data_IF_837391660301
#
_entry.id   IF_837391660301
#
_cell.length_a   1.000
_cell.length_b   1.000
_cell.length_c   1.000
_cell.angle_alpha   90.00
_cell.angle_beta   90.00
_cell.angle_gamma   90.00
#
_symmetry.space_group_name_H-M   'P 1'
#
loop_
_entity.id
_entity.type
_entity.pdbx_description
1 polymer ?
#
# COMPACT_ATOMS: atom_id res chain seq x y z
N UNK A 1 -1.31 78.85 -4.80
CA UNK A 1 -1.41 77.46 -4.30
C UNK A 1 -1.99 76.65 -4.91
N UNK A 2 -1.09 75.45 -4.90
CA UNK A 2 -1.13 74.25 -5.62
C UNK A 2 -1.72 72.84 -4.96
N UNK A 3 -2.62 72.42 -4.45
CA UNK A 3 -3.22 71.41 -3.58
C UNK A 3 -2.59 70.07 -4.29
N UNK A 4 -1.79 69.25 -3.61
CA UNK A 4 -1.47 68.04 -4.04
C UNK A 4 -2.31 67.25 -3.56
N UNK A 5 -2.91 66.52 -4.60
CA UNK A 5 -3.96 65.18 -4.10
C UNK A 5 -2.53 64.23 -4.11
N UNK A 6 -2.79 63.51 -3.00
CA UNK A 6 -2.56 62.21 -2.74
C UNK A 6 -3.39 61.32 -2.84
N UNK A 7 -3.04 60.55 -4.10
CA UNK A 7 -3.42 59.31 -4.47
C UNK A 7 -3.43 58.07 -3.39
N UNK A 8 -4.12 57.70 -2.63
CA UNK A 8 -3.90 56.39 -2.02
C UNK A 8 -4.24 55.20 -2.96
N UNK A 9 -3.42 54.29 -3.15
CA UNK A 9 -3.81 53.14 -3.67
C UNK A 9 -4.35 52.38 -2.61
N UNK A 10 -5.54 51.17 -3.26
CA UNK A 10 -6.00 49.87 -2.33
C UNK A 10 -4.95 48.79 -2.27
N UNK A 11 -4.53 48.77 -1.21
CA UNK A 11 -3.61 47.38 -0.65
C UNK A 11 -4.83 46.08 -0.91
N UNK A 12 -4.88 45.49 -2.05
CA UNK A 12 -5.50 44.08 -1.73
C UNK A 12 -5.16 42.99 -1.24
N UNK A 13 -5.08 43.10 -0.10
CA UNK A 13 -5.32 42.10 1.00
C UNK A 13 -5.65 40.44 -0.09
N UNK A 14 -4.79 39.63 -0.73
CA UNK A 14 -4.94 38.48 -1.21
C UNK A 14 -4.98 37.26 0.10
N UNK A 15 -6.01 37.13 0.63
CA UNK A 15 -6.62 36.13 1.55
C UNK A 15 -6.19 34.68 0.72
N UNK A 16 -4.87 33.88 1.13
CA UNK A 16 -4.91 32.71 0.73
C UNK A 16 -5.66 31.73 1.88
N UNK A 17 -6.53 31.49 1.46
CA UNK A 17 -7.82 30.05 2.08
C UNK A 17 -6.78 28.95 1.40
N UNK A 18 -6.53 28.20 2.81
CA UNK A 18 -5.57 27.05 2.91
C UNK A 18 -6.71 26.01 3.16
N UNK A 19 -7.48 25.62 1.90
CA UNK A 19 -8.60 24.46 2.33
C UNK A 19 -7.84 23.60 3.05
N UNK A 20 -7.29 23.02 3.90
CA UNK A 20 -6.82 21.93 4.38
C UNK A 20 -8.20 20.89 3.92
N UNK A 21 -7.55 20.33 2.67
CA UNK A 21 -8.40 18.96 2.16
C UNK A 21 -7.50 17.58 2.76
N UNK A 22 -8.69 17.73 3.93
CA UNK A 22 -9.05 16.17 4.73
C UNK A 22 -9.39 14.90 3.52
N UNK A 23 -8.30 14.59 2.76
CA UNK A 23 -8.11 13.53 2.13
C UNK A 23 -8.52 12.31 3.13
N UNK A 24 -10.02 11.91 3.55
CA UNK A 24 -10.40 10.94 3.94
C UNK A 24 -10.14 9.57 3.33
N UNK A 25 -9.24 9.22 2.80
CA UNK A 25 -8.84 7.98 2.78
C UNK A 25 -10.20 7.14 2.76
N UNK A 26 -10.54 6.43 2.00
CA UNK A 26 -11.58 5.44 1.74
C UNK A 26 -10.62 4.46 3.11
N UNK A 27 -11.41 3.93 3.76
CA UNK A 27 -10.73 2.89 4.68
C UNK A 27 -10.99 1.61 3.15
N UNK A 28 -9.71 1.26 3.27
CA UNK A 28 -9.70 0.29 2.26
C UNK A 28 -9.47 -1.36 3.19
N UNK A 29 -10.14 -2.14 2.61
CA UNK A 29 -9.77 -3.39 3.15
C UNK A 29 -8.01 -4.20 3.34
N UNK A 30 -7.95 -4.64 4.03
CA UNK A 30 -6.22 -4.81 4.39
C UNK A 30 -5.55 -5.42 3.24
N UNK A 31 -4.59 -4.93 2.83
CA UNK A 31 -3.77 -4.91 1.84
C UNK A 31 -2.42 -5.40 2.38
N UNK A 32 -1.87 -6.55 1.56
CA UNK A 32 -0.33 -6.92 2.01
C UNK A 32 -0.10 -6.58 0.25
N UNK A 33 1.28 -5.93 0.57
CA UNK A 33 2.21 -5.59 -0.73
C UNK A 33 3.07 -5.97 -0.57
N UNK A 34 3.60 -7.40 -1.34
CA UNK A 34 4.90 -8.08 -1.58
C UNK A 34 5.78 -7.87 -2.38
N UNK A 35 7.00 -7.26 -2.33
CA UNK A 35 8.15 -6.13 -2.92
C UNK A 35 9.34 -6.92 -3.04
N UNK A 36 9.86 -7.04 -4.15
CA UNK A 36 11.56 -7.32 -4.19
C UNK A 36 12.15 -6.08 -3.79
N UNK A 37 13.32 -5.98 -2.86
CA UNK A 37 13.78 -5.16 -2.42
C UNK A 37 15.87 -5.84 -2.19
N UNK A 38 16.18 -5.35 -3.30
CA UNK A 38 17.23 -5.82 -3.64
C UNK A 38 17.12 -7.38 -3.49
N UNK A 39 18.24 -7.99 -2.14
CA UNK A 39 18.41 -9.50 -2.40
C UNK A 39 16.92 -9.97 -1.68
N UNK A 40 16.05 -9.27 -1.24
CA UNK A 40 15.22 -9.36 -0.10
C UNK A 40 13.66 -9.59 -0.71
N UNK A 41 12.80 -10.05 -0.45
CA UNK A 41 10.98 -10.07 -0.16
C UNK A 41 10.86 -9.46 0.78
N UNK A 42 10.28 -8.15 0.71
CA UNK A 42 9.35 -7.60 1.86
C UNK A 42 7.89 -7.47 1.22
N UNK A 43 7.52 -7.71 2.99
CA UNK A 43 5.88 -7.75 2.79
C UNK A 43 5.23 -6.92 3.54
N UNK A 44 4.48 -5.63 2.96
CA UNK A 44 3.78 -4.69 4.02
C UNK A 44 2.36 -4.85 4.16
N UNK A 45 1.73 -5.37 5.38
CA UNK A 45 0.60 -5.21 5.74
C UNK A 45 -0.35 -3.99 6.30
N UNK A 46 -1.50 -3.33 5.75
CA UNK A 46 -1.80 -2.47 6.13
C UNK A 46 -3.90 -2.38 5.95
N UNK A 47 -4.27 -1.76 6.92
CA UNK A 47 -5.58 -1.58 6.52
C UNK A 47 -6.69 -2.19 7.62
N UNK A 48 -7.92 -2.52 7.71
CA UNK A 48 -9.02 -2.67 8.08
C UNK A 48 -9.56 -4.05 8.15
N UNK A 49 -9.72 -4.83 8.86
CA UNK A 49 -11.13 -5.95 8.43
C UNK A 49 -12.15 -5.98 9.24
N UNK A 50 -13.55 -6.16 8.55
CA UNK A 50 -14.70 -6.26 9.03
C UNK A 50 -15.09 -7.30 8.92
N UNK A 51 -15.00 -7.87 9.90
CA UNK A 51 -15.45 -9.16 10.44
C UNK A 51 -17.29 -9.54 10.29
N UNK A 52 -17.97 -8.49 9.96
CA UNK A 52 -18.94 -8.97 10.03
C UNK A 52 -19.26 -10.23 8.24
N UNK A 53 -19.94 -10.97 9.07
CA UNK A 53 -19.98 -12.03 8.00
C UNK A 53 -19.02 -13.43 7.80
N UNK A 54 -18.08 -12.96 8.50
CA UNK A 54 -17.41 -14.56 8.84
C UNK A 54 -17.98 -15.03 10.17
N UNK A 55 -17.59 -16.16 10.65
CA UNK A 55 -18.03 -16.94 11.41
C UNK A 55 -16.72 -17.28 12.30
N UNK A 56 -16.67 -17.25 13.68
CA UNK A 56 -15.81 -17.76 14.18
C UNK A 56 -15.69 -19.02 14.69
N UNK A 57 -14.35 -19.06 14.36
CA UNK A 57 -14.02 -20.54 14.08
C UNK A 57 -13.01 -21.02 15.40
N UNK A 58 -12.87 -20.39 16.64
CA UNK A 58 -11.97 -20.58 18.22
C UNK A 58 -10.83 -19.62 17.68
N UNK A 59 -9.40 -19.90 18.78
CA UNK A 59 -8.58 -19.19 18.88
C UNK A 59 -7.18 -19.96 18.32
N UNK A 60 -6.12 -19.88 17.98
CA UNK A 60 -4.98 -20.01 18.04
C UNK A 60 -3.77 -19.61 18.21
N UNK A 61 -3.04 -20.45 18.59
CA UNK A 61 -1.42 -19.52 18.85
C UNK A 61 -0.32 -19.99 17.31
N UNK A 62 -0.20 -18.67 16.97
CA UNK A 62 0.50 -18.41 15.14
C UNK A 62 1.50 -18.28 16.08
N UNK A 63 2.64 -18.54 15.25
CA UNK A 63 4.25 -18.98 15.54
C UNK A 63 5.22 -17.95 14.51
N UNK A 64 4.36 -17.16 13.65
CA UNK A 64 5.19 -16.01 13.11
C UNK A 64 4.93 -16.27 11.43
N UNK A 65 5.47 -15.12 11.05
CA UNK A 65 5.32 -14.69 9.41
C UNK A 65 5.76 -15.56 8.85
N UNK A 66 5.05 -15.89 7.62
CA UNK A 66 5.41 -16.85 6.71
C UNK A 66 4.90 -17.70 5.28
N UNK A 67 4.57 -17.96 4.53
CA UNK A 67 4.22 -17.83 3.25
C UNK A 67 3.93 -19.69 2.74
N UNK A 68 2.80 -20.13 2.37
CA UNK A 68 3.07 -21.57 1.27
C UNK A 68 2.36 -21.12 -0.06
N UNK A 69 2.72 -20.48 -0.51
CA UNK A 69 1.92 -20.19 -2.01
C UNK A 69 1.24 -21.40 -2.78
N UNK A 70 1.77 -22.35 -3.04
CA UNK A 70 0.74 -23.89 -3.38
C UNK A 70 -0.30 -23.90 -2.74
N UNK A 71 -0.71 -23.23 -1.46
CA UNK A 71 -1.53 -23.42 -0.59
C UNK A 71 -2.67 -22.11 -0.35
N UNK A 72 -1.83 -21.22 -0.83
CA UNK A 72 -2.51 -19.43 -0.46
C UNK A 72 -2.46 -19.08 0.75
N UNK A 73 -1.28 -19.72 1.33
CA UNK A 73 -1.22 -19.15 2.92
C UNK A 73 -0.37 -17.98 3.31
N UNK A 74 -0.89 -16.91 4.03
CA UNK A 74 -0.14 -16.05 4.33
C UNK A 74 -0.31 -15.74 6.03
N UNK A 75 0.53 -15.55 6.23
CA UNK A 75 0.85 -15.36 7.38
C UNK A 75 1.95 -14.32 7.71
N UNK A 76 1.39 -12.61 8.35
CA UNK A 76 2.73 -11.62 8.37
C UNK A 76 2.36 -10.98 10.28
N UNK A 77 2.88 -10.11 10.16
CA UNK A 77 2.97 -9.79 11.81
C UNK A 77 4.12 -10.39 12.80
N UNK A 78 3.20 -10.07 14.11
CA UNK A 78 4.64 -11.26 14.86
C UNK A 78 4.15 -11.94 15.38
N UNK A 79 4.57 -13.30 16.22
CA UNK A 79 4.00 -14.03 16.91
C UNK A 79 2.83 -13.74 18.30
N UNK A 80 1.70 -14.74 18.02
CA UNK A 80 0.77 -14.30 19.24
C UNK A 80 -0.55 -14.93 18.88
N UNK A 81 -1.35 -14.69 20.10
CA UNK A 81 -2.39 -15.43 20.15
C UNK A 81 -3.92 -14.59 18.94
N UNK A 82 -4.52 -15.64 18.20
CA UNK A 82 -5.34 -15.18 17.25
C UNK A 82 -6.61 -15.65 17.35
N UNK A 83 -7.67 -14.66 16.98
CA UNK A 83 -8.95 -15.31 16.72
C UNK A 83 -9.24 -15.82 15.21
N UNK A 84 -9.52 -17.06 14.88
CA UNK A 84 -9.73 -17.67 14.05
C UNK A 84 -11.12 -17.67 13.23
N UNK A 85 -11.35 -17.34 11.75
CA UNK A 85 -12.88 -17.17 11.01
C UNK A 85 -12.79 -17.49 9.96
N UNK A 86 -14.14 -18.59 9.87
CA UNK A 86 -14.06 -18.90 8.43
C UNK A 86 -15.43 -18.39 7.46
N UNK A 87 -15.22 -18.42 6.09
CA UNK A 87 -16.39 -17.98 5.68
C UNK A 87 -15.99 -16.96 4.39
N UNK A 88 -14.27 -17.07 4.26
CA UNK A 88 -13.61 -16.46 3.27
C UNK A 88 -14.17 -17.20 1.81
N UNK A 89 -13.94 -16.38 0.35
CA UNK A 89 -13.97 -16.91 -0.87
C UNK A 89 -13.37 -16.12 -1.31
N UNK A 90 -12.09 -16.94 -1.86
CA UNK A 90 -11.00 -16.59 -2.74
C UNK A 90 -10.30 -17.57 -3.50
N UNK A 91 -8.55 -17.05 -3.89
CA UNK A 91 -7.68 -17.60 -4.73
C UNK A 91 -7.16 -19.24 -3.74
N UNK A 92 -7.16 -20.31 -3.90
CA UNK A 92 -6.63 -21.34 -3.32
C UNK A 92 -5.22 -21.20 -3.36
N UNK A 93 -4.33 -20.87 -4.47
CA UNK A 93 -2.97 -20.63 -4.43
C UNK A 93 -2.79 -19.26 -4.82
N UNK A 94 -1.94 -18.89 -4.95
CA UNK A 94 -0.63 -17.64 -5.45
C UNK A 94 0.80 -18.08 -6.13
N UNK A 95 0.81 -19.20 -6.62
CA UNK A 95 2.28 -19.26 -6.94
C UNK A 95 2.16 -21.31 -6.90
N UNK A 96 3.28 -21.94 -6.66
CA UNK A 96 3.45 -23.31 -6.60
C UNK A 96 4.79 -23.25 -5.25
N UNK A 97 5.14 -22.52 -4.89
CA UNK A 97 5.86 -22.76 -3.59
C UNK A 97 5.31 -23.36 -2.65
N UNK A 98 6.22 -23.82 -1.70
CA UNK A 98 5.72 -24.86 -0.54
C UNK A 98 5.99 -23.55 0.70
N UNK A 99 6.31 -24.04 1.74
CA UNK A 99 6.26 -23.64 3.02
C UNK A 99 7.27 -22.66 3.11
N UNK A 100 7.41 -21.48 3.39
CA UNK A 100 8.46 -20.51 3.53
C UNK A 100 8.11 -19.97 4.88
N UNK A 101 9.50 -19.60 5.95
CA UNK A 101 9.18 -18.97 7.23
C UNK A 101 9.79 -17.59 6.49
N UNK A 102 8.93 -16.42 7.08
CA UNK A 102 10.12 -15.09 6.93
C UNK A 102 10.97 -15.23 8.08
N UNK A 103 12.10 -14.31 7.22
CA UNK A 103 13.79 -14.20 8.60
C UNK A 103 12.86 -13.17 9.73
N UNK A 104 12.06 -12.53 9.43
CA UNK A 104 11.88 -11.28 10.56
C UNK A 104 10.10 -11.09 10.37
N UNK A 105 9.62 -11.19 11.31
CA UNK A 105 8.08 -10.69 11.31
C UNK A 105 7.73 -9.55 12.22
N UNK A 106 6.85 -8.28 12.06
CA UNK A 106 6.41 -7.67 12.93
C UNK A 106 5.08 -7.18 12.80
N UNK A 107 4.42 -6.36 14.20
CA UNK A 107 3.48 -5.64 14.25
C UNK A 107 2.16 -6.47 14.34
N UNK A 108 1.00 -6.17 13.86
CA UNK A 108 -0.13 -6.81 13.89
C UNK A 108 -0.40 -8.11 13.40
N UNK A 109 -0.43 -9.16 13.84
CA UNK A 109 -0.59 -10.57 14.02
C UNK A 109 -2.10 -10.52 12.45
N UNK A 110 -1.73 -10.81 11.17
CA UNK A 110 -3.18 -11.49 10.24
C UNK A 110 -2.40 -12.62 9.65
N UNK A 111 -3.31 -13.11 8.94
CA UNK A 111 -2.89 -14.38 8.32
C UNK A 111 -4.15 -15.42 7.54
N UNK A 112 -3.93 -15.84 6.76
CA UNK A 112 -5.01 -17.15 6.23
C UNK A 112 -3.92 -18.21 6.00
N UNK A 113 -5.01 -19.45 6.38
CA UNK A 113 -4.14 -20.39 6.27
C UNK A 113 -4.90 -21.00 4.68
N UNK A 114 -4.21 -22.37 4.90
CA UNK A 114 -5.08 -23.45 3.24
C UNK A 114 -6.62 -23.74 3.80
N UNK A 115 -6.75 -24.11 2.59
CA UNK A 115 -8.20 -24.13 2.64
C UNK A 115 -8.38 -26.15 3.09
N UNK A 116 -7.19 -26.76 3.12
CA UNK A 116 -7.64 -28.24 4.02
C UNK A 116 -7.49 -28.12 5.51
N UNK A 117 -7.69 -26.71 5.63
CA UNK A 117 -7.98 -26.22 7.44
C UNK A 117 -9.27 -25.55 7.30
N UNK A 118 -9.95 -25.65 6.14
CA UNK A 118 -11.02 -24.64 6.50
C UNK A 118 -11.00 -23.70 5.87
N UNK A 119 -9.86 -23.03 5.14
CA UNK A 119 -9.53 -21.83 4.53
C UNK A 119 -9.48 -20.67 5.84
N UNK A 120 -9.23 -20.60 7.19
CA UNK A 120 -9.64 -19.77 8.13
C UNK A 120 -8.51 -18.21 8.03
N UNK A 121 -9.32 -17.06 8.26
CA UNK A 121 -8.61 -15.78 8.49
C UNK A 121 -8.56 -15.72 9.77
N UNK A 122 -7.20 -15.29 10.42
CA UNK A 122 -6.80 -15.20 11.40
C UNK A 122 -6.73 -13.99 12.11
N UNK A 123 -7.16 -12.79 12.34
CA UNK A 123 -6.64 -11.35 13.62
C UNK A 123 -6.26 -12.24 14.76
N UNK A 124 -5.58 -10.65 15.17
CA UNK A 124 -5.19 -10.54 16.94
C UNK A 124 -5.98 -10.97 17.67
N UNK A 125 -5.87 -11.60 18.46
CA UNK A 125 -6.64 -11.90 19.72
C UNK A 125 -7.35 -10.90 20.16
N UNK A 126 -8.87 -10.81 20.92
CA UNK A 126 -9.54 -10.02 20.91
C UNK A 126 -9.67 -8.39 19.90
N UNK A 127 -9.29 -8.76 18.41
CA UNK A 127 -9.15 -7.45 16.96
C UNK A 127 -10.84 -7.00 17.30
N UNK A 128 -10.80 -5.29 17.40
CA UNK A 128 -12.47 -4.89 17.08
C UNK A 128 -12.07 -4.56 15.54
N UNK A 129 -13.71 -5.17 15.03
CA UNK A 129 -13.87 -5.33 13.60
C UNK A 129 -13.85 -3.80 13.51
N UNK A 130 -12.80 -3.82 12.30
CA UNK A 130 -12.85 -2.34 11.87
C UNK A 130 -11.55 -1.79 11.59
N UNK A 131 -10.85 -2.00 13.33
CA UNK A 131 -9.45 -1.39 13.53
C UNK A 131 -8.63 -1.35 12.71
N UNK A 132 -7.70 -0.43 12.62
CA UNK A 132 -6.49 -0.70 11.72
C UNK A 132 -5.38 -1.16 12.07
N UNK A 133 -4.93 -2.34 11.44
CA UNK A 133 -3.73 -3.26 11.26
C UNK A 133 -2.42 -2.68 10.46
N UNK A 134 -1.69 -3.16 11.10
CA UNK A 134 -0.20 -2.89 10.50
C UNK A 134 0.68 -3.63 11.02
N UNK A 135 1.62 -4.37 9.24
CA UNK A 135 2.62 -5.25 10.04
C UNK A 135 3.32 -5.43 8.53
N UNK A 136 4.58 -6.37 8.81
CA UNK A 136 5.48 -6.83 8.14
C UNK A 136 6.38 -8.21 8.25
N UNK A 137 6.95 -8.42 7.41
CA UNK A 137 7.69 -9.82 6.99
C UNK A 137 8.84 -9.58 6.07
N UNK A 138 9.84 -9.75 6.11
CA UNK A 138 11.17 -10.36 5.46
C UNK A 138 11.72 -11.53 5.29
N UNK A 139 11.91 -12.08 3.77
CA UNK A 139 12.34 -13.02 3.12
C UNK A 139 13.86 -12.95 3.06
N UNK A 140 15.37 -12.86 3.80
CA UNK A 140 16.31 -12.68 3.64
C UNK A 140 16.41 -13.20 2.24
N UNK A 141 17.82 -13.23 1.25
CA UNK A 141 18.44 -13.78 -0.20
C UNK A 141 17.01 -14.30 -0.43
N UNK A 142 15.71 -14.00 -1.00
CA UNK A 142 14.94 -14.48 -1.39
C UNK A 142 14.69 -13.96 -2.63
N UNK A 143 13.72 -14.38 -3.66
CA UNK A 143 13.30 -13.68 -5.43
C UNK A 143 12.17 -14.73 -4.60
N UNK A 144 11.06 -13.44 -6.02
CA UNK A 144 9.54 -14.49 -5.96
C UNK A 144 9.72 -15.64 -6.48
N UNK A 145 10.52 -15.91 -7.34
CA UNK A 145 11.09 -17.15 -8.07
C UNK A 145 11.37 -18.10 -7.00
N UNK A 146 12.50 -18.07 -6.12
CA UNK A 146 12.89 -18.98 -5.02
C UNK A 146 11.90 -19.49 -4.07
N UNK A 147 10.67 -18.00 -3.40
CA UNK A 147 9.62 -18.61 -2.98
C UNK A 147 8.41 -19.66 -3.46
N UNK A 148 8.94 -18.99 -4.56
CA UNK A 148 7.39 -20.09 -5.93
C UNK A 148 6.27 -19.29 -6.00
N UNK A 149 6.40 -17.79 -5.98
CA UNK A 149 5.07 -16.59 -6.04
C UNK A 149 5.14 -15.75 -7.26
N UNK A 150 3.69 -16.16 -7.61
CA UNK A 150 3.28 -14.91 -8.94
C UNK A 150 3.08 -13.97 -9.17
N UNK A 151 3.94 -13.08 -9.69
CA UNK A 151 3.90 -11.68 -9.12
C UNK A 151 1.86 -11.53 -9.95
N UNK A 152 0.85 -10.70 -9.18
CA UNK A 152 -0.33 -10.56 -9.18
C UNK A 152 -1.00 -10.14 -8.27
N UNK A 153 -2.18 -9.55 -8.41
CA UNK A 153 -3.21 -9.52 -7.18
C UNK A 153 -4.19 -10.70 -6.96
N UNK A 154 -4.15 -10.87 -5.64
CA UNK A 154 -4.98 -11.91 -5.13
C UNK A 154 -5.91 -11.25 -4.02
N UNK A 155 -7.26 -11.33 -4.59
CA UNK A 155 -8.33 -10.76 -3.08
C UNK A 155 -8.67 -12.58 -2.83
N UNK A 156 -9.26 -11.94 -1.82
CA UNK A 156 -10.37 -12.82 -0.86
C UNK A 156 -11.33 -12.06 -0.25
N UNK A 157 -12.47 -12.34 -0.43
CA UNK A 157 -13.67 -11.53 -0.27
C UNK A 157 -14.53 -12.53 1.05
N UNK A 158 -15.34 -11.53 1.37
CA UNK A 158 -16.71 -12.43 2.00
C UNK A 158 -17.86 -11.77 2.73
N UNK A 159 -19.13 -12.12 3.21
CA UNK A 159 -20.13 -11.33 3.73
C UNK A 159 -20.72 -10.94 3.10
N UNK A 160 -21.40 -9.83 2.25
CA UNK A 160 -22.18 -9.18 1.27
C UNK A 160 -21.77 -7.87 0.76
N UNK A 161 -20.28 -7.82 0.84
CA UNK A 161 -19.88 -6.54 -0.02
C UNK A 161 -19.56 -5.49 0.66
N UNK A 162 -20.12 -5.11 2.11
CA UNK A 162 -19.40 -3.95 3.11
C UNK A 162 -18.23 -3.71 2.61
N UNK A 163 -17.80 -2.42 3.14
CA UNK A 163 -16.52 -2.04 3.28
C UNK A 163 -15.88 -2.82 4.10
N UNK A 164 -14.33 -2.97 3.84
CA UNK A 164 -13.35 -3.75 4.30
C UNK A 164 -13.93 -5.60 4.63
N UNK A 165 -14.73 -6.26 4.19
CA UNK A 165 -15.05 -7.39 3.64
C UNK A 165 -14.12 -7.88 2.69
N UNK A 166 -13.19 -7.59 2.49
CA UNK A 166 -11.59 -8.25 1.51
C UNK A 166 -10.80 -8.15 2.36
N UNK A 167 -9.36 -9.17 1.71
CA UNK A 167 -8.38 -8.16 1.93
C UNK A 167 -7.75 -8.81 0.49
N UNK A 168 -6.61 -8.32 0.39
CA UNK A 168 -5.92 -8.19 -0.80
C UNK A 168 -4.10 -8.81 -0.88
N UNK A 169 -3.59 -9.36 -1.13
CA UNK A 169 -2.26 -9.47 -1.47
C UNK A 169 -1.69 -9.31 -2.99
N UNK A 170 -1.49 -8.08 -3.28
CA UNK A 170 -0.41 -7.53 -4.21
C UNK A 170 0.86 -8.18 -4.25
N UNK A 171 1.55 -9.15 -5.05
CA UNK A 171 3.19 -9.52 -5.62
C UNK A 171 3.62 -8.86 -6.72
N UNK A 172 4.94 -8.32 -6.65
CA UNK A 172 5.52 -7.72 -7.74
C UNK A 172 5.18 -6.14 -7.62
N UNK A 173 4.45 -5.28 -6.33
CA UNK A 173 4.65 -4.20 -5.99
C UNK A 173 3.68 -3.60 -6.95
N UNK A 174 3.19 -2.40 -6.80
CA UNK A 174 3.05 -1.10 -7.37
C UNK A 174 4.32 -0.76 -8.23
N UNK A 175 4.67 -0.76 -9.55
CA UNK A 175 5.91 -0.79 -10.01
C UNK A 175 6.41 0.38 -9.00
N UNK A 176 8.01 -0.29 -9.21
CA UNK A 176 8.97 1.16 -9.29
C UNK A 176 8.15 2.09 -10.48
N UNK A 177 8.09 3.49 -10.08
CA UNK A 177 8.27 4.42 -10.67
C UNK A 177 8.81 4.19 -12.11
N UNK A 178 8.36 3.95 -13.06
CA UNK A 178 9.19 3.38 -14.29
C UNK A 178 9.72 4.52 -14.91
N UNK A 179 10.98 4.43 -14.75
CA UNK A 179 12.00 5.25 -15.37
C UNK A 179 11.44 6.28 -16.15
N UNK A 180 10.52 6.09 -16.99
CA UNK A 180 9.42 6.47 -18.27
C UNK A 180 8.74 7.81 -17.40
N UNK A 181 8.29 7.85 -16.24
CA UNK A 181 7.40 8.91 -15.99
C UNK A 181 8.05 9.92 -15.56
N UNK A 182 9.53 9.86 -14.99
CA UNK A 182 11.04 10.69 -14.60
C UNK A 182 11.72 10.96 -15.70
N UNK A 183 11.64 10.08 -16.44
CA UNK A 183 12.23 10.43 -18.02
C UNK A 183 11.31 11.14 -18.94
N UNK A 184 10.05 11.20 -18.84
CA UNK A 184 9.36 11.97 -19.50
C UNK A 184 8.89 13.30 -18.59
N UNK A 185 9.06 13.58 -17.23
CA UNK A 185 9.32 14.84 -16.64
C UNK A 185 11.00 15.96 -16.78
N UNK A 186 11.99 14.86 -17.27
CA UNK A 186 12.66 15.37 -16.91
C UNK A 186 12.82 16.20 -18.53
N UNK A 187 12.58 15.20 -19.76
CA UNK A 187 12.66 15.46 -20.80
C UNK A 187 11.06 17.44 -21.18
N UNK A 188 10.39 16.73 -20.37
CA UNK A 188 9.54 18.06 -20.99
C UNK A 188 10.35 19.59 -19.98
N UNK A 189 10.89 19.03 -18.67
CA UNK A 189 10.99 20.11 -18.03
C UNK A 189 13.01 20.64 -18.78
N UNK A 190 13.27 19.90 -19.67
CA UNK A 190 14.26 19.99 -20.79
C UNK A 190 14.16 21.04 -21.90
N UNK A 191 12.48 20.63 -22.04
CA UNK A 191 12.35 21.11 -23.59
C UNK A 191 11.81 22.36 -23.05
N UNK A 192 11.33 22.78 -21.81
CA UNK A 192 10.88 23.88 -21.31
C UNK A 192 11.70 24.66 -20.88
N UNK A 193 12.75 24.78 -20.54
CA UNK A 193 14.15 25.25 -20.86
C UNK A 193 14.72 25.66 -21.70
N UNK A 194 14.83 24.73 -22.65
CA UNK A 194 14.99 24.81 -24.41
C UNK A 194 13.93 26.07 -24.94
N UNK A 195 12.72 26.23 -24.86
CA UNK A 195 11.88 26.99 -25.32
C UNK A 195 12.28 28.50 -24.43
N UNK A 196 12.18 28.35 -23.35
CA UNK A 196 12.80 29.99 -22.37
C UNK A 196 13.95 30.39 -23.20
N UNK A 197 14.81 29.93 -23.32
CA UNK A 197 16.48 30.12 -23.65
C UNK A 197 15.99 30.80 -25.47
N UNK A 198 15.15 30.43 -26.23
CA UNK A 198 15.04 31.24 -27.47
C UNK A 198 13.60 32.17 -27.12
N UNK A 199 13.57 32.61 -26.34
CA UNK A 199 12.77 34.00 -26.06
C UNK A 199 13.59 34.68 -25.26
N UNK A 200 14.96 34.39 -24.72
CA UNK A 200 15.63 35.35 -24.27
C UNK A 200 16.92 36.03 -24.96
N UNK A 201 16.92 35.94 -26.50
CA UNK A 201 18.31 36.90 -26.87
C UNK A 201 17.85 38.75 -27.05
N UNK A 202 16.96 39.03 -26.49
CA UNK A 202 16.43 40.22 -27.29
C UNK A 202 16.73 41.63 -26.05
N UNK A 203 17.91 40.68 -25.04
CA UNK A 203 17.84 41.93 -23.73
C UNK A 203 19.33 42.60 -23.97
N UNK A 204 19.94 42.22 -24.99
CA UNK A 204 22.00 42.54 -25.14
C UNK A 204 22.07 43.71 -26.14
N UNK A 205 21.58 44.65 -26.05
CA UNK A 205 21.85 45.29 -27.63
C UNK A 205 20.99 47.01 -27.57
N UNK A 206 21.57 47.92 -26.69
CA UNK A 206 21.55 49.47 -26.47
C UNK A 206 22.73 49.88 -25.90
N UNK A 207 23.83 49.84 -26.47
CA UNK A 207 24.41 50.66 -25.84
C UNK A 207 24.98 51.89 -26.79
N UNK A 208 24.57 53.15 -27.01
CA UNK A 208 25.23 54.15 -27.36
C UNK A 208 25.48 55.52 -26.73
#
# INVERSE_FOLDING_TARGET
>A
MKALSKKLLPLTLFGTAVTSLFFVRPVQGFTITMEQMGANVVANGSGAINLTGLTPAGGAAIGGGGIEASAGQIITGSPGGATAYTGLNGPTSFGSGGLFNASTSSGDLFGRFPTQFGGPLFVPFLYTSGDPLANSMTFDNATFASLGVTPGTYEWTWGTGLRNQNFTLIIGGAGVPDGGSTVSLLGFALLGLAALRRKLPLLRGRKS
#
